data_IF_699859278701
#
_entry.id   IF_699859278701
#
_cell.length_a   1.000
_cell.length_b   1.000
_cell.length_c   1.000
_cell.angle_alpha   90.00
_cell.angle_beta   90.00
_cell.angle_gamma   90.00
#
_symmetry.space_group_name_H-M   'P 1'
#
loop_
_entity.id
_entity.type
_entity.pdbx_description
1 polymer ?
#
# COMPACT_ATOMS: atom_id res chain seq x y z
N UNK A 1 11.01 19.83 6.53
CA UNK A 1 10.34 18.65 6.14
C UNK A 1 11.12 17.68 6.32
N UNK A 2 11.05 17.03 7.68
CA UNK A 2 12.50 15.91 8.00
C UNK A 2 12.27 14.99 6.30
N UNK A 3 12.98 14.22 6.14
CA UNK A 3 12.99 13.48 5.13
C UNK A 3 12.20 12.37 6.39
N UNK A 4 12.22 11.31 5.78
CA UNK A 4 10.54 10.02 6.34
C UNK A 4 12.11 9.00 6.47
N UNK A 5 12.70 8.50 7.82
CA UNK A 5 13.71 7.95 8.39
C UNK A 5 13.07 6.66 7.17
N UNK A 6 14.09 5.63 6.41
CA UNK A 6 14.15 4.78 5.93
C UNK A 6 13.61 3.35 6.98
N UNK A 7 11.83 3.03 6.72
CA UNK A 7 11.80 1.66 7.58
C UNK A 7 12.89 0.52 7.62
N UNK A 8 12.95 0.42 8.92
CA UNK A 8 13.90 -0.70 9.10
C UNK A 8 13.41 -1.96 9.94
N UNK A 9 13.19 -3.24 9.11
CA UNK A 9 12.51 -4.59 10.30
C UNK A 9 14.58 -4.89 10.44
N UNK A 10 14.13 -5.06 12.49
CA UNK A 10 15.08 -6.04 12.81
C UNK A 10 14.87 -7.42 12.76
N UNK A 11 15.86 -8.38 12.78
CA UNK A 11 17.22 -7.82 12.70
C UNK A 11 17.40 -7.36 11.25
N UNK A 12 17.93 -6.63 10.70
CA UNK A 12 18.59 -6.11 9.63
C UNK A 12 19.50 -6.93 8.84
N UNK A 13 18.45 -8.27 8.19
CA UNK A 13 19.07 -9.19 7.44
C UNK A 13 18.73 -8.78 6.08
N UNK A 14 19.27 -10.12 5.26
CA UNK A 14 18.62 -9.99 3.38
C UNK A 14 17.46 -9.97 3.51
N UNK A 15 16.52 -11.16 4.13
CA UNK A 15 15.11 -11.21 4.15
C UNK A 15 14.27 -9.71 4.49
N UNK A 16 14.78 -9.31 5.44
CA UNK A 16 14.28 -8.55 6.09
C UNK A 16 14.23 -7.25 4.85
N UNK A 17 15.77 -6.54 4.31
CA UNK A 17 16.14 -5.97 3.17
C UNK A 17 14.90 -6.05 2.17
N UNK A 18 14.93 -7.33 1.49
CA UNK A 18 14.15 -8.09 0.28
C UNK A 18 12.63 -7.71 0.73
N UNK A 19 12.18 -7.81 2.02
CA UNK A 19 10.62 -7.37 2.74
C UNK A 19 10.48 -5.76 2.43
N UNK A 20 11.41 -4.87 2.96
CA UNK A 20 10.90 -3.78 3.18
C UNK A 20 11.21 -3.00 2.22
N UNK A 21 12.08 -3.66 0.74
CA UNK A 21 12.22 -3.34 -0.74
C UNK A 21 11.16 -3.83 -1.40
N UNK A 22 10.26 -4.65 -1.05
CA UNK A 22 9.29 -4.70 -2.10
C UNK A 22 8.00 -4.75 -1.17
N UNK A 23 8.00 -4.12 0.13
CA UNK A 23 6.33 -3.23 0.10
C UNK A 23 6.58 -1.83 0.70
N UNK A 24 7.83 -1.24 1.34
CA UNK A 24 7.95 -0.09 1.60
C UNK A 24 9.26 0.81 0.79
N UNK A 25 9.21 0.59 -0.34
CA UNK A 25 10.78 0.75 -0.90
C UNK A 25 11.40 2.08 -0.32
N UNK A 26 12.39 2.82 -0.27
CA UNK A 26 13.26 4.14 0.73
C UNK A 26 12.65 5.11 -0.53
N UNK A 27 12.32 5.11 -1.60
CA UNK A 27 11.36 5.98 -2.55
C UNK A 27 9.84 6.12 -2.23
N UNK A 28 9.15 5.21 -1.46
CA UNK A 28 7.78 4.86 -1.73
C UNK A 28 7.01 6.79 -0.71
N UNK A 29 6.27 7.24 -1.13
CA UNK A 29 5.61 8.41 -0.75
C UNK A 29 4.19 7.97 -0.52
N UNK A 30 3.87 8.07 0.35
CA UNK A 30 2.10 7.68 0.73
C UNK A 30 1.16 8.79 -0.20
N UNK A 31 0.78 8.02 -0.94
CA UNK A 31 -0.06 8.57 -1.66
C UNK A 31 -1.08 9.97 -0.59
N UNK A 32 -1.83 11.32 -0.84
CA UNK A 32 -2.47 11.99 -0.25
C UNK A 32 -4.22 11.70 -0.54
N UNK A 33 -5.03 11.45 0.40
CA UNK A 33 -5.84 10.30 0.33
C UNK A 33 -7.31 11.74 -0.23
N UNK A 34 -7.59 11.74 -1.12
CA UNK A 34 -8.56 12.29 -1.63
C UNK A 34 -9.79 12.58 -1.32
N UNK A 35 -10.17 12.31 -0.17
CA UNK A 35 -11.09 12.32 0.80
C UNK A 35 -12.31 10.63 1.33
N UNK A 36 -13.20 10.80 1.04
CA UNK A 36 -14.11 9.56 1.04
C UNK A 36 -13.88 8.82 0.43
N UNK A 37 -14.06 7.52 0.43
CA UNK A 37 -14.04 6.38 -0.24
C UNK A 37 -15.13 5.85 -0.22
N UNK A 38 -16.33 5.02 -1.18
CA UNK A 38 -16.90 3.79 -0.83
C UNK A 38 -16.96 2.98 -0.36
N UNK A 39 -15.32 2.50 -0.92
CA UNK A 39 -14.81 1.06 -0.15
C UNK A 39 -13.49 1.18 0.11
N UNK A 40 -12.91 0.62 1.05
CA UNK A 40 -11.14 0.67 1.34
C UNK A 40 -10.94 -1.08 1.22
N UNK A 41 -9.70 -1.55 0.59
CA UNK A 41 -10.08 -3.13 0.61
C UNK A 41 -8.40 -3.53 1.51
N UNK A 42 -8.50 -3.99 2.33
CA UNK A 42 -7.60 -4.24 3.06
C UNK A 42 -7.02 -6.00 2.90
N UNK A 43 -5.87 -6.09 1.71
CA UNK A 43 -5.34 -6.93 1.66
C UNK A 43 -5.68 -7.43 -0.16
N UNK A 44 -4.61 -7.32 -0.76
CA UNK A 44 -4.22 -7.33 -2.16
C UNK A 44 -3.97 -8.95 -2.80
N UNK A 45 -4.77 -9.70 -1.96
CA UNK A 45 -5.21 -11.08 -2.44
C UNK A 45 -6.36 -10.98 -3.73
N UNK A 46 -6.44 -12.75 -3.85
CA UNK A 46 -7.61 -11.87 -5.03
C UNK A 46 -8.72 -11.71 -5.15
N UNK A 47 -9.31 -12.23 -3.71
CA UNK A 47 -10.53 -11.57 -3.39
C UNK A 47 -10.46 -10.20 -3.24
N UNK A 48 -9.71 -9.44 -2.96
CA UNK A 48 -9.35 -7.46 -2.74
C UNK A 48 -8.89 -7.29 -4.01
N UNK A 49 -8.34 -7.75 -4.92
CA UNK A 49 -7.68 -7.43 -6.30
C UNK A 49 -9.08 -7.27 -6.99
N UNK A 50 -10.18 -8.60 -7.19
CA UNK A 50 -11.30 -8.76 -8.12
C UNK A 50 -12.24 -7.79 -7.36
N UNK A 51 -12.73 -7.60 -6.19
CA UNK A 51 -13.50 -6.47 -5.30
C UNK A 51 -13.12 -4.85 -5.79
N UNK A 52 -12.15 -4.84 -5.72
CA UNK A 52 -11.64 -3.38 -6.02
C UNK A 52 -12.28 -2.80 -7.39
N UNK A 53 -11.48 -3.90 -8.54
CA UNK A 53 -11.72 -4.14 -10.31
C UNK A 53 -13.16 -3.52 -10.13
N UNK A 54 -14.37 -4.59 -9.73
CA UNK A 54 -15.43 -4.44 -9.83
C UNK A 54 -16.19 -2.76 -9.30
N UNK A 55 -15.69 -2.96 -8.19
CA UNK A 55 -16.21 -1.42 -7.54
C UNK A 55 -16.13 -0.33 -8.00
N UNK A 56 -14.74 -0.06 -8.58
CA UNK A 56 -14.19 0.24 -9.88
C UNK A 56 -15.27 0.89 -11.12
N UNK A 57 -15.38 -0.39 -11.14
CA UNK A 57 -15.85 -0.28 -12.78
C UNK A 57 -17.64 0.13 -13.11
N UNK A 58 -18.60 0.35 -11.76
CA UNK A 58 -19.72 0.70 -11.22
C UNK A 58 -19.31 1.86 -10.41
N UNK A 59 -18.07 2.54 -10.71
CA UNK A 59 -18.29 3.84 -10.69
C UNK A 59 -18.03 4.58 -9.21
N UNK A 60 -17.61 3.63 -8.36
CA UNK A 60 -17.48 3.48 -6.66
C UNK A 60 -15.64 4.28 -6.59
N UNK A 61 -15.30 5.07 -5.72
CA UNK A 61 -14.07 5.17 -5.65
C UNK A 61 -13.77 4.50 -4.53
N UNK A 62 -12.74 3.67 -4.58
CA UNK A 62 -12.14 2.96 -3.89
C UNK A 62 -10.25 3.05 -3.52
N UNK A 63 -9.61 2.29 -2.44
CA UNK A 63 -8.93 2.09 -1.90
C UNK A 63 -8.27 1.14 -1.80
#
# INVERSE_FOLDING_TARGET
MSQPEPVRVLPDDEHNRTLVNNVHPATWVNPEPSGKYNLVVIGAGTAGLVTAVVAAAIGAKVA
#
